data_IF_201788506672
#
_entry.id   IF_201788506672
#
_cell.length_a   1.000
_cell.length_b   1.000
_cell.length_c   1.000
_cell.angle_alpha   90.00
_cell.angle_beta   90.00
_cell.angle_gamma   90.00
#
_symmetry.space_group_name_H-M   'P 1'
#
loop_
_entity.id
_entity.type
_entity.pdbx_description
1 polymer ?
#
# COMPACT_ATOMS: atom_id res chain seq x y z
N UNK A 1 -8.83 36.05 18.25
CA UNK A 1 -7.69 34.55 18.75
C UNK A 1 -8.02 34.10 17.18
N UNK A 2 -6.68 33.83 16.93
CA UNK A 2 -6.31 33.96 15.50
C UNK A 2 -6.64 32.46 15.01
N UNK A 3 -7.39 31.70 14.31
CA UNK A 3 -7.97 30.45 14.23
C UNK A 3 -7.21 29.80 13.61
N UNK A 4 -5.69 29.65 13.91
CA UNK A 4 -4.49 28.99 13.35
C UNK A 4 -4.15 28.09 14.81
N UNK A 5 -4.34 29.43 16.06
CA UNK A 5 -3.83 28.51 17.45
C UNK A 5 -5.36 27.43 18.07
N UNK A 6 -6.45 27.46 17.22
CA UNK A 6 -7.19 26.37 17.75
C UNK A 6 -7.13 25.36 17.06
N UNK A 7 -6.71 25.72 15.62
CA UNK A 7 -6.32 24.36 15.04
C UNK A 7 -5.48 23.28 15.55
N UNK A 8 -4.27 24.06 15.62
CA UNK A 8 -2.99 23.29 16.57
C UNK A 8 -3.24 23.13 17.41
N UNK A 9 -4.12 23.26 18.53
CA UNK A 9 -4.39 22.74 19.74
C UNK A 9 -5.42 21.68 19.53
N UNK A 10 -6.62 21.70 18.83
CA UNK A 10 -7.74 20.65 18.30
C UNK A 10 -6.56 19.37 17.56
N UNK A 11 -5.54 19.57 16.92
CA UNK A 11 -4.88 18.20 16.38
C UNK A 11 -4.10 17.85 17.31
N UNK A 12 -3.46 18.24 18.01
CA UNK A 12 -2.34 18.10 19.87
C UNK A 12 -3.29 17.26 20.69
N UNK A 13 -4.64 17.66 20.64
CA UNK A 13 -5.47 17.01 21.65
C UNK A 13 -5.94 15.49 21.00
N UNK A 14 -6.26 15.88 19.62
CA UNK A 14 -6.90 14.37 18.98
C UNK A 14 -5.28 13.43 18.54
N UNK A 15 -4.39 13.78 18.87
CA UNK A 15 -3.19 13.07 18.87
C UNK A 15 -2.55 12.23 20.32
N UNK A 16 -3.24 12.99 21.20
CA UNK A 16 -3.30 12.57 22.60
C UNK A 16 -4.19 11.47 22.91
N UNK A 17 -5.50 11.86 22.53
CA UNK A 17 -6.69 10.84 22.37
C UNK A 17 -6.11 9.71 21.73
N UNK A 18 -5.87 9.91 20.46
CA UNK A 18 -5.26 8.68 20.08
C UNK A 18 -4.31 7.85 20.88
N UNK A 19 -3.24 8.56 21.05
CA UNK A 19 -2.50 7.80 21.98
C UNK A 19 -2.82 7.01 23.44
N UNK A 20 -4.08 7.79 23.82
CA UNK A 20 -4.79 7.01 25.16
C UNK A 20 -5.57 5.65 24.85
N UNK A 21 -6.07 5.73 23.15
CA UNK A 21 -7.40 4.98 22.75
C UNK A 21 -8.58 5.24 23.37
N UNK A 22 -8.81 6.10 24.23
CA UNK A 22 -10.11 6.72 25.00
C UNK A 22 -11.54 6.96 23.96
N UNK A 23 -12.13 6.00 23.44
CA UNK A 23 -13.35 6.30 22.35
C UNK A 23 -14.21 7.12 22.81
N UNK A 24 -13.85 7.85 24.63
CA UNK A 24 -15.11 8.40 25.15
C UNK A 24 -14.79 9.67 24.63
N UNK A 25 -13.50 10.35 25.04
CA UNK A 25 -13.16 11.74 24.80
C UNK A 25 -13.29 11.76 23.19
N UNK A 26 -12.44 10.84 22.28
CA UNK A 26 -12.42 10.87 20.67
C UNK A 26 -14.34 11.75 20.24
N UNK A 27 -14.97 10.60 20.90
CA UNK A 27 -16.70 11.28 20.46
C UNK A 27 -17.29 12.87 20.83
N UNK A 28 -16.30 12.80 22.15
CA UNK A 28 -16.63 14.17 23.06
C UNK A 28 -15.84 15.34 22.16
N UNK A 29 -14.84 15.31 21.43
CA UNK A 29 -13.90 16.03 20.59
C UNK A 29 -14.52 16.50 19.59
N UNK A 30 -14.74 14.95 19.12
CA UNK A 30 -15.67 14.96 17.34
C UNK A 30 -17.32 16.27 17.72
N UNK A 31 -17.40 15.91 18.74
CA UNK A 31 -18.74 16.81 18.68
C UNK A 31 -18.51 18.08 18.69
N UNK A 32 -17.18 18.29 20.17
CA UNK A 32 -16.91 19.83 19.91
C UNK A 32 -16.33 20.51 18.36
N UNK A 33 -15.62 19.32 17.73
CA UNK A 33 -14.80 20.05 16.25
C UNK A 33 -16.21 20.17 15.58
N UNK A 34 -17.08 19.56 15.41
CA UNK A 34 -18.50 19.69 14.52
C UNK A 34 -19.21 20.73 15.09
N UNK A 35 -19.70 21.77 16.16
CA UNK A 35 -19.89 22.84 17.32
C UNK A 35 -19.36 23.70 16.69
N UNK A 36 -18.01 23.57 16.39
CA UNK A 36 -16.90 24.71 15.88
C UNK A 36 -17.13 25.16 14.40
N UNK A 37 -17.48 24.29 13.88
CA UNK A 37 -17.40 23.92 12.29
C UNK A 37 -15.72 23.59 11.98
N UNK A 38 -15.15 22.89 12.44
CA UNK A 38 -13.86 22.30 12.03
C UNK A 38 -14.09 21.10 11.11
N UNK A 39 -15.55 20.81 10.53
CA UNK A 39 -16.04 19.66 10.10
C UNK A 39 -15.29 19.48 8.64
N UNK A 40 -15.21 20.70 8.25
CA UNK A 40 -14.43 20.94 7.18
C UNK A 40 -12.69 20.78 6.71
N UNK A 41 -12.31 21.53 7.66
CA UNK A 41 -10.91 21.31 7.92
C UNK A 41 -10.51 20.09 8.03
N UNK A 42 -9.59 19.94 6.65
CA UNK A 42 -8.72 18.46 5.93
C UNK A 42 -8.17 18.06 7.06
N UNK A 43 -6.72 18.39 7.69
CA UNK A 43 -6.08 18.28 8.68
C UNK A 43 -6.98 17.66 9.84
N UNK A 44 -8.02 18.32 10.45
CA UNK A 44 -8.82 17.96 11.75
C UNK A 44 -9.52 16.20 11.60
N UNK A 45 -10.32 16.45 10.56
CA UNK A 45 -10.51 15.36 9.66
C UNK A 45 -10.08 14.25 9.63
N UNK A 46 -8.67 14.58 9.33
CA UNK A 46 -7.63 12.95 8.85
C UNK A 46 -6.81 12.63 10.77
N UNK A 47 -7.39 14.09 11.29
CA UNK A 47 -6.04 13.34 12.68
C UNK A 47 -7.97 12.70 13.29
N UNK A 48 -8.82 13.53 13.44
CA UNK A 48 -9.74 12.52 14.01
C UNK A 48 -10.58 10.52 13.68
N UNK A 49 -9.99 10.88 11.88
CA UNK A 49 -10.12 9.75 12.14
C UNK A 49 -9.17 8.26 12.32
N UNK A 50 -8.14 9.08 12.66
CA UNK A 50 -6.72 8.73 13.00
C UNK A 50 -7.24 8.21 14.29
N UNK A 51 -7.32 8.92 15.01
CA UNK A 51 -7.99 8.79 16.42
C UNK A 51 -9.06 7.69 16.53
N UNK A 52 -9.82 7.50 16.00
CA UNK A 52 -10.78 6.91 16.05
C UNK A 52 -10.46 5.05 15.57
N UNK A 53 -9.46 5.34 14.50
CA UNK A 53 -8.72 4.27 14.72
C UNK A 53 -8.13 3.53 15.44
N UNK A 54 -7.43 4.50 16.22
CA UNK A 54 -6.67 4.16 17.80
C UNK A 54 -7.49 3.54 18.51
N UNK A 55 -8.72 4.00 18.52
CA UNK A 55 -9.79 3.75 19.52
C UNK A 55 -10.17 2.28 19.13
N UNK A 56 -9.67 2.05 18.20
CA UNK A 56 -10.59 0.08 17.74
C UNK A 56 -11.79 0.34 17.20
N UNK A 57 -12.78 1.64 16.66
CA UNK A 57 -13.88 2.17 16.05
C UNK A 57 -14.25 2.50 15.25
N UNK A 58 -13.57 2.39 14.02
CA UNK A 58 -13.72 2.99 12.74
C UNK A 58 -15.24 2.70 12.20
N UNK A 59 -16.26 1.66 12.92
CA UNK A 59 -17.70 1.50 12.62
C UNK A 59 -18.68 2.71 12.90
N UNK A 60 -17.89 3.11 14.32
CA UNK A 60 -18.71 4.30 15.01
C UNK A 60 -18.01 5.94 14.52
N UNK A 61 -16.99 5.81 13.97
CA UNK A 61 -16.60 6.69 13.32
C UNK A 61 -17.61 7.07 12.07
N UNK A 62 -17.71 5.91 11.27
CA UNK A 62 -18.66 6.01 10.03
C UNK A 62 -20.04 6.27 10.58
N UNK A 63 -20.43 6.11 11.24
CA UNK A 63 -21.78 6.32 11.99
C UNK A 63 -22.07 7.65 12.19
N UNK A 64 -20.92 8.35 12.72
CA UNK A 64 -20.87 9.86 12.62
C UNK A 64 -20.88 10.75 11.39
N UNK A 65 -19.80 9.93 10.28
CA UNK A 65 -19.56 11.18 9.32
C UNK A 65 -21.04 11.04 8.36
N UNK A 66 -21.32 9.73 8.35
CA UNK A 66 -22.85 9.29 7.43
C UNK A 66 -24.06 11.23 7.77
N UNK A 67 -23.78 11.75 8.55
CA UNK A 67 -24.89 13.04 8.83
C UNK A 67 -24.11 14.07 8.73
N UNK A 68 -22.79 14.09 7.59
CA UNK A 68 -21.88 15.47 7.32
C UNK A 68 -22.34 15.79 5.76
N UNK A 69 -22.42 16.37 5.46
CA UNK A 69 -23.43 17.11 4.04
C UNK A 69 -21.70 17.17 3.19
N UNK A 70 -20.73 16.94 3.76
CA UNK A 70 -19.14 17.14 2.85
C UNK A 70 -18.01 16.03 3.09
N UNK A 71 -17.96 14.93 2.64
CA UNK A 71 -17.18 14.25 2.61
C UNK A 71 -16.49 14.78 1.70
N UNK A 72 -15.39 14.84 1.88
CA UNK A 72 -14.15 14.86 1.05
C UNK A 72 -13.18 13.65 0.83
N UNK A 73 -12.32 14.06 -0.53
CA UNK A 73 -11.12 12.87 -0.60
C UNK A 73 -10.79 12.04 0.68
N UNK A 74 -10.18 13.20 0.90
CA UNK A 74 -8.93 12.56 2.36
C UNK A 74 -9.92 11.79 3.39
N UNK A 75 -11.05 12.10 3.62
CA UNK A 75 -12.30 11.54 4.21
C UNK A 75 -12.23 9.78 3.86
N UNK A 76 -12.29 9.92 2.35
CA UNK A 76 -12.86 8.48 1.79
C UNK A 76 -11.81 7.88 1.56
N UNK A 77 -10.59 8.39 1.62
CA UNK A 77 -9.41 7.75 1.74
C UNK A 77 -8.91 7.11 3.21
N UNK A 78 -9.32 8.40 4.10
CA UNK A 78 -8.46 7.59 5.53
C UNK A 78 -9.45 6.51 5.73
N UNK A 79 -10.98 6.65 5.71
CA UNK A 79 -11.58 5.29 5.76
C UNK A 79 -11.62 3.93 4.87
N UNK A 80 -11.05 4.15 3.39
CA UNK A 80 -10.29 2.95 2.92
C UNK A 80 -9.16 2.31 2.80
N UNK A 81 -8.34 3.22 3.64
CA UNK A 81 -7.01 2.80 4.48
C UNK A 81 -7.35 2.45 5.64
N UNK A 82 -7.73 2.90 6.43
CA UNK A 82 -8.03 2.32 7.70
C UNK A 82 -8.94 1.14 8.10
N UNK A 83 -9.73 0.61 7.19
CA UNK A 83 -10.06 -0.54 7.03
C UNK A 83 -9.22 -1.73 6.33
N UNK A 84 -8.51 -1.13 5.56
CA UNK A 84 -7.84 -1.66 4.57
C UNK A 84 -6.42 -2.44 5.41
N UNK A 85 -5.64 -1.60 6.58
CA UNK A 85 -4.88 -1.73 7.58
C UNK A 85 -5.21 -2.65 8.71
N UNK A 86 -6.68 -2.93 9.27
CA UNK A 86 -7.44 -3.83 9.76
C UNK A 86 -7.73 -5.03 9.51
N UNK A 87 -7.22 -4.86 8.21
CA UNK A 87 -7.75 -6.46 6.99
C UNK A 87 -9.14 -6.88 7.14
N UNK A 88 -10.00 -5.36 7.24
CA UNK A 88 -11.16 -5.67 7.11
C UNK A 88 -11.76 -4.91 5.67
N UNK A 89 -10.93 -5.65 4.92
CA UNK A 89 -11.57 -5.42 3.02
C UNK A 89 -12.54 -5.73 2.30
N UNK A 90 -14.02 -6.34 3.27
CA UNK A 90 -15.14 -6.04 2.43
C UNK A 90 -15.47 -4.37 3.05
N UNK A 91 -15.40 -4.00 4.46
CA UNK A 91 -15.62 -2.59 4.51
C UNK A 91 -14.51 -1.69 3.51
N UNK A 92 -13.33 -2.07 3.59
CA UNK A 92 -12.09 -0.77 2.71
C UNK A 92 -13.13 -1.20 1.26
N UNK A 93 -13.30 -2.18 0.81
CA UNK A 93 -13.90 -2.42 -0.31
C UNK A 93 -15.12 -1.31 -0.75
N UNK A 94 -16.19 -1.62 0.22
CA UNK A 94 -17.41 -1.30 0.40
C UNK A 94 -17.79 0.09 0.21
N UNK A 95 -16.44 1.00 1.07
CA UNK A 95 -16.18 2.12 1.04
C UNK A 95 -15.60 3.06 -0.28
N UNK A 96 -15.00 2.47 -1.01
CA UNK A 96 -14.12 3.06 -2.35
C UNK A 96 -15.75 2.48 -3.72
N UNK A 97 -16.12 1.71 -3.13
CA UNK A 97 -17.06 1.89 -4.29
C UNK A 97 -18.65 2.85 -3.91
N UNK A 98 -19.02 3.21 -2.30
CA UNK A 98 -19.48 4.55 -1.93
C UNK A 98 -18.94 5.49 -2.79
N UNK A 99 -17.75 5.63 -2.48
CA UNK A 99 -16.98 6.80 -3.00
C UNK A 99 -17.03 7.21 -4.67
N UNK A 100 -16.94 5.83 -4.98
CA UNK A 100 -17.51 5.99 -7.13
C UNK A 100 -19.02 6.42 -7.14
N UNK A 101 -19.54 6.35 -6.10
CA UNK A 101 -21.12 6.53 -6.29
C UNK A 101 -21.51 8.01 -5.56
N UNK A 102 -20.50 8.80 -4.68
CA UNK A 102 -20.23 9.67 -4.75
C UNK A 102 -19.95 10.57 -5.81
N UNK A 103 -20.26 12.24 -5.28
CA UNK A 103 -19.59 13.14 -6.52
C UNK A 103 -17.79 13.23 -6.43
N UNK A 104 -17.29 12.95 -5.37
CA UNK A 104 -16.07 12.80 -5.04
C UNK A 104 -15.02 11.80 -6.42
N UNK A 105 -14.18 11.90 -6.81
CA UNK A 105 -13.71 11.18 -7.64
C UNK A 105 -12.22 10.77 -6.54
N UNK A 106 -12.05 9.33 -7.04
CA UNK A 106 -11.01 8.81 -6.54
C UNK A 106 -9.93 8.90 -7.06
N UNK A 107 -8.44 9.21 -6.44
CA UNK A 107 -7.09 10.09 -6.76
C UNK A 107 -6.41 8.35 -6.21
N UNK A 108 -4.76 8.68 -6.44
CA UNK A 108 -3.65 8.15 -6.52
C UNK A 108 -3.78 7.31 -5.40
N UNK A 109 -4.10 7.73 -4.23
CA UNK A 109 -4.24 7.34 -2.61
C UNK A 109 -5.40 6.47 -2.15
N UNK A 110 -6.58 6.66 -3.13
CA UNK A 110 -7.58 5.71 -3.12
C UNK A 110 -7.53 4.52 -3.49
N UNK A 111 -6.83 4.36 -4.73
CA UNK A 111 -6.13 2.99 -5.39
C UNK A 111 -5.44 2.44 -5.18
N UNK A 112 -4.31 2.99 -3.89
CA UNK A 112 -3.34 2.47 -3.53
C UNK A 112 -4.07 1.77 -2.03
N UNK A 113 -4.85 2.31 -1.35
CA UNK A 113 -5.56 1.80 -0.68
C UNK A 113 -6.25 0.75 -0.51
N UNK A 114 -7.43 0.48 -1.56
CA UNK A 114 -8.39 -0.30 -2.59
C UNK A 114 -7.71 -1.85 -2.95
N UNK A 115 -6.18 -1.26 -3.47
CA UNK A 115 -5.43 -2.50 -3.88
C UNK A 115 -5.07 -3.39 -2.89
N UNK A 116 -4.02 -2.33 -2.11
CA UNK A 116 -4.04 -2.72 -0.65
C UNK A 116 -4.65 -3.93 0.20
N UNK A 117 -5.88 -3.37 -0.03
CA UNK A 117 -7.08 -3.94 1.22
C UNK A 117 -6.94 -5.83 -0.24
N UNK A 118 -7.16 -5.33 -1.52
CA UNK A 118 -6.74 -6.71 -2.07
C UNK A 118 -5.84 -7.60 -2.28
N UNK A 119 -4.78 -7.57 -2.15
CA UNK A 119 -3.35 -7.82 -1.56
C UNK A 119 -3.27 -8.60 -0.63
N UNK A 120 -4.03 -7.95 0.82
CA UNK A 120 -4.42 -8.32 1.67
C UNK A 120 -5.04 -9.66 2.24
N UNK A 121 -5.84 -9.83 1.06
CA UNK A 121 -6.93 -11.03 1.03
C UNK A 121 -7.24 -12.05 -0.40
N UNK A 122 -5.99 -11.98 -1.17
CA UNK A 122 -5.81 -12.70 -1.68
C UNK A 122 -6.50 -12.30 -3.38
N UNK A 123 -7.19 -11.19 -3.60
CA UNK A 123 -8.52 -10.89 -4.37
C UNK A 123 -8.31 -10.39 -5.93
N UNK A 124 -7.46 -11.37 -6.50
CA UNK A 124 -6.66 -11.11 -7.71
C UNK A 124 -7.32 -10.78 -9.03
N UNK A 125 -8.50 -11.00 -8.80
CA UNK A 125 -9.69 -10.32 -9.95
C UNK A 125 -10.02 -8.98 -10.13
N UNK A 126 -10.33 -8.79 -8.35
CA UNK A 126 -11.13 -7.53 -8.31
C UNK A 126 -10.03 -6.29 -8.51
N UNK A 127 -8.55 -6.72 -7.71
CA UNK A 127 -7.34 -5.92 -7.41
C UNK A 127 -7.18 -5.57 -9.59
N UNK A 128 -7.17 -6.62 -10.10
CA UNK A 128 -6.94 -6.28 -11.82
C UNK A 128 -8.03 -5.54 -12.18
N UNK A 129 -9.31 -5.84 -11.89
CA UNK A 129 -10.20 -4.71 -11.91
C UNK A 129 -10.08 -2.89 -12.07
N UNK A 130 -9.82 -2.80 -10.27
CA UNK A 130 -9.01 -1.44 -10.21
C UNK A 130 -8.17 -1.10 -10.74
N UNK A 131 -7.07 -1.83 -10.61
CA UNK A 131 -6.15 -1.61 -11.46
C UNK A 131 -6.15 -0.83 -12.61
N UNK A 132 -7.13 -1.72 -13.72
CA UNK A 132 -7.37 -1.37 -15.24
C UNK A 132 -8.34 -0.12 -15.03
N UNK A 133 -9.40 -0.44 -14.24
CA UNK A 133 -10.88 1.01 -13.96
C UNK A 133 -9.92 2.43 -13.33
N UNK A 134 -8.87 2.14 -13.13
CA UNK A 134 -7.78 3.54 -12.37
C UNK A 134 -7.35 4.18 -13.82
N UNK A 135 -6.69 3.47 -14.98
CA UNK A 135 -6.23 4.29 -15.87
C UNK A 135 -7.54 4.42 -16.83
N UNK A 136 -7.95 3.47 -16.97
CA UNK A 136 -9.75 3.69 -17.77
C UNK A 136 -10.72 4.48 -18.07
N UNK A 137 -11.16 4.50 -16.30
CA UNK A 137 -12.66 5.19 -16.03
C UNK A 137 -11.74 6.59 -15.76
N UNK A 138 -10.31 6.52 -14.78
CA UNK A 138 -10.20 7.82 -13.86
C UNK A 138 -8.80 8.79 -14.51
N UNK A 139 -8.70 7.86 -16.01
CA UNK A 139 -7.31 8.61 -16.53
C UNK A 139 -6.09 8.66 -15.75
N UNK A 140 -5.97 8.00 -14.76
CA UNK A 140 -4.92 7.97 -13.59
C UNK A 140 -3.71 7.36 -14.16
N UNK A 141 -2.06 7.49 -13.81
CA UNK A 141 -0.96 6.97 -14.44
C UNK A 141 -0.62 5.84 -13.56
N UNK A 142 -0.56 4.86 -13.19
CA UNK A 142 -0.27 3.81 -11.58
C UNK A 142 0.82 4.39 -12.32
N UNK A 143 1.63 4.37 -10.32
CA UNK A 143 3.14 5.09 -10.01
C UNK A 143 3.33 3.02 -9.69
N UNK A 144 4.92 3.51 -9.72
CA UNK A 144 5.09 2.17 -8.70
C UNK A 144 5.13 1.67 -7.90
N UNK A 145 4.36 2.34 -6.81
CA UNK A 145 3.54 2.00 -5.70
C UNK A 145 2.45 0.78 -5.65
N UNK A 146 1.73 1.44 -6.92
CA UNK A 146 0.20 0.84 -7.78
C UNK A 146 1.44 -0.54 -8.02
N UNK A 147 1.95 -0.36 -9.15
CA UNK A 147 2.60 -1.93 -9.40
C UNK A 147 3.06 -2.70 -8.86
N UNK A 148 4.00 -2.07 -7.42
CA UNK A 148 4.53 -2.64 -6.55
C UNK A 148 3.64 -3.70 -5.90
N UNK A 149 1.99 -2.90 -5.33
CA UNK A 149 0.82 -4.25 -4.45
C UNK A 149 0.71 -5.21 -5.96
N UNK A 150 -0.08 -4.62 -6.77
CA UNK A 150 -0.43 -5.54 -7.68
C UNK A 150 0.66 -6.96 -8.21
N UNK A 151 1.65 -6.30 -8.59
CA UNK A 151 2.86 -7.59 -8.88
C UNK A 151 3.23 -8.54 -7.20
N UNK A 152 3.28 -8.15 -5.99
CA UNK A 152 3.24 -8.51 -4.94
C UNK A 152 1.87 -10.05 -4.62
N UNK A 153 0.69 -9.12 -4.99
CA UNK A 153 -0.55 -10.08 -4.80
C UNK A 153 -0.41 -11.21 -5.93
N UNK A 154 -0.31 -10.49 -7.34
CA UNK A 154 -0.12 -11.60 -8.58
C UNK A 154 1.08 -13.06 -8.49
N UNK A 155 2.53 -12.39 -7.26
CA UNK A 155 3.37 -13.24 -7.26
C UNK A 155 2.84 -14.85 -6.47
N UNK A 156 2.28 -13.83 -5.32
CA UNK A 156 2.14 -14.52 -3.97
C UNK A 156 0.70 -15.64 -4.49
N UNK A 157 0.09 -15.08 -5.48
CA UNK A 157 -1.20 -16.28 -6.34
C UNK A 157 -0.34 -16.80 -7.02
N UNK A 158 0.30 -17.01 -7.66
CA UNK A 158 1.61 -17.60 -8.81
C UNK A 158 0.95 -17.05 -9.85
N UNK A 159 0.21 -16.06 -10.38
CA UNK A 159 -0.10 -15.45 -11.67
C UNK A 159 0.53 -15.02 -12.55
N UNK A 160 1.82 -16.01 -12.53
CA UNK A 160 3.24 -15.38 -13.68
C UNK A 160 3.33 -15.29 -14.91
N UNK A 161 1.58 -15.60 -15.65
CA UNK A 161 1.62 -15.34 -16.97
C UNK A 161 1.12 -13.83 -16.87
N UNK A 162 0.06 -13.20 -15.91
CA UNK A 162 -0.77 -12.22 -15.55
C UNK A 162 0.74 -10.84 -15.29
N UNK A 163 1.60 -11.33 -14.68
CA UNK A 163 2.86 -10.71 -14.31
C UNK A 163 3.58 -10.17 -15.48
N UNK A 164 3.30 -11.22 -16.35
CA UNK A 164 4.89 -10.88 -17.74
C UNK A 164 4.03 -10.17 -18.78
N UNK A 165 2.78 -10.44 -18.70
CA UNK A 165 1.54 -9.11 -19.56
C UNK A 165 1.78 -7.97 -19.63
N UNK A 166 1.70 -7.97 -17.98
CA UNK A 166 1.94 -6.32 -17.54
C UNK A 166 3.04 -5.48 -17.42
N UNK A 167 4.07 -6.42 -17.39
CA UNK A 167 5.30 -6.19 -17.92
C UNK A 167 5.64 -6.02 -19.09
N UNK A 168 5.36 -6.41 -20.09
CA UNK A 168 5.34 -6.26 -21.63
C UNK A 168 4.48 -5.00 -21.38
N UNK A 169 3.65 -4.69 -20.80
CA UNK A 169 2.42 -3.52 -21.35
C UNK A 169 2.76 -1.96 -21.06
N UNK A 170 4.01 -2.29 -19.52
CA UNK A 170 4.36 -1.17 -18.97
C UNK A 170 5.76 -0.55 -19.42
N UNK A 171 5.83 0.57 -19.77
CA UNK A 171 6.66 1.35 -20.41
C UNK A 171 7.60 2.23 -19.17
N UNK A 172 7.26 1.97 -18.19
CA UNK A 172 7.68 2.35 -17.11
C UNK A 172 9.30 1.41 -16.39
N UNK A 173 9.76 2.54 -15.64
CA UNK A 173 11.59 2.25 -15.29
C UNK A 173 10.45 1.82 -13.93
N UNK A 174 10.71 0.72 -14.12
CA UNK A 174 10.42 -0.28 -12.94
C UNK A 174 11.02 -0.05 -11.51
N UNK A 175 10.95 0.40 -10.52
CA UNK A 175 12.11 0.51 -9.14
C UNK A 175 12.82 -0.73 -8.76
N UNK A 176 13.90 -0.96 -8.47
CA UNK A 176 14.54 -2.10 -7.83
C UNK A 176 13.65 -2.99 -6.70
N UNK A 177 13.13 -2.11 -6.11
CA UNK A 177 12.07 -3.09 -5.33
C UNK A 177 11.35 -3.45 -5.86
N UNK A 178 10.44 -3.29 -7.05
CA UNK A 178 9.31 -4.44 -8.10
C UNK A 178 10.35 -5.67 -8.01
N UNK A 179 11.49 -5.49 -8.93
CA UNK A 179 12.12 -6.46 -9.13
C UNK A 179 12.19 -7.69 -8.21
N UNK A 180 12.52 -6.58 -7.18
CA UNK A 180 13.14 -8.03 -5.47
C UNK A 180 11.92 -8.42 -5.15
N UNK A 181 10.83 -7.69 -5.13
CA UNK A 181 9.39 -8.92 -4.62
C UNK A 181 9.45 -9.41 -6.30
N UNK A 182 9.43 -9.50 -7.17
CA UNK A 182 9.11 -10.82 -8.07
C UNK A 182 10.24 -11.40 -8.23
N UNK A 183 10.91 -11.65 -7.82
CA UNK A 183 12.19 -12.34 -7.54
C UNK A 183 11.92 -13.45 -6.49
N UNK A 184 11.78 -12.50 -5.53
CA UNK A 184 10.87 -13.36 -3.85
C UNK A 184 10.43 -14.16 -4.15
N UNK A 185 9.22 -13.55 -5.14
CA UNK A 185 7.75 -14.44 -5.66
C UNK A 185 8.32 -15.42 -6.25
N UNK A 186 9.29 -15.26 -7.60
CA UNK A 186 10.10 -16.27 -8.22
C UNK A 186 10.29 -17.56 -7.77
N UNK A 187 11.05 -17.51 -6.89
CA UNK A 187 11.77 -18.25 -6.00
C UNK A 187 11.12 -19.13 -5.17
N UNK A 188 10.03 -18.38 -4.38
CA UNK A 188 9.15 -19.60 -3.74
C UNK A 188 8.10 -20.46 -4.64
N UNK A 189 8.32 -19.83 -5.61
CA UNK A 189 7.10 -20.72 -6.43
C UNK A 189 8.21 -21.79 -7.84
N UNK A 190 9.32 -21.77 -7.51
CA UNK A 190 10.34 -22.20 -8.24
C UNK A 190 10.52 -21.92 -9.83
N UNK A 191 9.75 -20.30 -10.38
CA UNK A 191 10.10 -20.15 -11.37
C UNK A 191 11.33 -19.31 -11.77
N UNK A 192 12.49 -20.27 -11.95
CA UNK A 192 13.82 -19.99 -12.39
C UNK A 192 14.57 -18.57 -13.18
N UNK A 193 13.87 -19.12 -14.57
CA UNK A 193 13.63 -18.20 -15.82
C UNK A 193 13.49 -16.77 -15.27
N UNK A 194 12.40 -16.86 -14.72
CA UNK A 194 11.36 -15.33 -14.34
C UNK A 194 12.49 -15.00 -13.19
N UNK A 195 13.03 -15.95 -12.12
CA UNK A 195 13.56 -15.32 -11.20
C UNK A 195 15.38 -14.42 -11.68
N UNK A 196 15.78 -15.34 -12.69
CA UNK A 196 16.87 -14.64 -12.72
C UNK A 196 16.88 -13.28 -14.10
N UNK A 197 15.90 -13.31 -15.03
CA UNK A 197 15.35 -12.24 -15.64
C UNK A 197 15.08 -11.05 -14.65
N UNK A 198 14.60 -11.29 -13.26
CA UNK A 198 13.91 -10.46 -12.36
C UNK A 198 15.13 -10.24 -11.61
N UNK A 199 16.37 -10.87 -11.71
CA UNK A 199 17.71 -10.38 -11.22
C UNK A 199 18.11 -9.48 -12.16
N UNK A 200 18.30 -9.86 -13.02
CA UNK A 200 19.13 -9.46 -13.92
C UNK A 200 19.20 -7.66 -14.21
N UNK A 201 17.41 -7.45 -14.43
CA UNK A 201 16.76 -6.40 -13.82
C UNK A 201 17.56 -5.15 -12.97
N UNK A 202 17.14 -5.88 -11.57
CA UNK A 202 17.81 -5.57 -10.24
C UNK A 202 19.00 -5.01 -10.01
N UNK A 203 20.06 -5.59 -10.57
CA UNK A 203 21.08 -5.80 -10.87
C UNK A 203 22.07 -4.77 -11.94
N UNK A 204 20.93 -4.38 -13.10
CA UNK A 204 21.15 -3.16 -13.87
C UNK A 204 20.95 -2.03 -13.78
N UNK A 205 19.72 -2.34 -12.36
CA UNK A 205 19.42 -0.75 -11.83
C UNK A 205 20.07 -0.06 -10.46
N UNK A 206 20.72 -1.11 -10.18
CA UNK A 206 21.21 -0.88 -8.99
C UNK A 206 22.42 -2.35 -8.54
N UNK A 207 23.55 -2.39 -8.75
CA UNK A 207 24.63 -3.66 -8.98
C UNK A 207 24.74 -3.89 -7.78
N UNK A 208 24.83 -2.65 -6.41
CA UNK A 208 25.41 -3.32 -5.32
C UNK A 208 24.46 -3.63 -4.31
N UNK A 209 22.80 -3.60 -4.73
CA UNK A 209 21.81 -4.09 -4.01
C UNK A 209 21.92 -5.61 -3.49
N UNK A 210 22.49 -5.95 -2.28
CA UNK A 210 23.13 -7.43 -1.67
C UNK A 210 21.71 -8.23 -1.62
N UNK A 211 20.56 -7.50 -1.47
CA UNK A 211 19.16 -7.94 -1.45
C UNK A 211 18.70 -9.26 -2.45
N UNK A 212 19.65 -8.88 -4.07
CA UNK A 212 19.26 -9.27 -5.12
C UNK A 212 20.00 -10.72 -5.43
N UNK A 213 21.24 -10.50 -5.07
CA UNK A 213 22.01 -11.57 -5.33
C UNK A 213 21.56 -12.79 -3.86
N UNK A 214 21.40 -12.40 -2.75
CA UNK A 214 20.28 -12.81 -1.76
C UNK A 214 19.78 -13.99 -2.35
N UNK A 215 18.24 -13.80 -2.42
CA UNK A 215 17.29 -13.84 -3.23
C UNK A 215 17.18 -14.57 -4.56
N UNK A 216 18.34 -14.41 -5.57
CA UNK A 216 18.67 -15.33 -6.43
C UNK A 216 19.30 -16.73 -5.94
N UNK A 217 19.99 -16.21 -5.12
CA UNK A 217 21.09 -17.71 -4.05
C UNK A 217 19.98 -18.33 -3.39
N UNK A 218 19.19 -18.30 -2.60
CA UNK A 218 18.26 -18.93 -2.30
C UNK A 218 16.89 -19.39 -3.07
N UNK A 219 16.89 -18.66 -4.11
CA UNK A 219 15.80 -19.30 -5.67
C UNK A 219 16.45 -20.84 -5.83
N UNK A 220 17.73 -20.40 -6.09
CA UNK A 220 19.14 -21.74 -6.85
C UNK A 220 19.24 -23.02 -5.81
N UNK A 221 18.93 -22.22 -4.36
CA UNK A 221 18.91 -23.22 -3.38
C UNK A 221 18.05 -24.48 -3.12
N UNK A 222 16.89 -23.91 -3.14
CA UNK A 222 15.60 -24.38 -3.25
C UNK A 222 15.29 -25.71 -4.40
N UNK A 223 16.09 -25.02 -5.55
CA UNK A 223 16.09 -26.01 -6.90
C UNK A 223 17.23 -26.64 -6.44
N UNK A 224 18.26 -26.93 -5.52
CA UNK A 224 19.34 -27.77 -5.33
C UNK A 224 20.50 -27.42 -6.71
N UNK A 225 20.52 -26.43 -6.76
CA UNK A 225 21.34 -25.88 -8.08
C UNK A 225 22.76 -25.13 -7.52
N UNK A 226 23.35 -26.05 -6.76
CA UNK A 226 24.81 -25.23 -6.31
C UNK A 226 25.39 -24.71 -6.94
N UNK A 227 25.81 -25.04 -8.13
CA UNK A 227 26.43 -24.25 -9.61
C UNK A 227 26.20 -23.28 -10.03
N UNK A 228 25.03 -22.65 -9.68
CA UNK A 228 24.47 -21.54 -9.88
C UNK A 228 24.45 -20.88 -9.05
N UNK A 229 24.59 -20.97 -7.51
CA UNK A 229 24.82 -20.18 -6.10
C UNK A 229 26.18 -19.49 -6.05
N UNK A 230 27.09 -20.66 -6.70
CA UNK A 230 28.61 -20.47 -6.69
C UNK A 230 28.46 -19.55 -7.87
N UNK A 231 27.80 -19.33 -8.47
CA UNK A 231 28.46 -18.34 -10.14
C UNK A 231 27.82 -17.03 -9.66
N UNK A 232 26.43 -16.86 -8.39
CA UNK A 232 25.90 -16.34 -8.20
C UNK A 232 26.66 -15.36 -6.83
N UNK A 233 27.00 -16.26 -6.30
CA UNK A 233 28.45 -16.07 -4.73
C UNK A 233 29.85 -14.76 -5.79
N UNK A 234 30.44 -15.36 -7.00
CA UNK A 234 31.41 -14.90 -7.83
C UNK A 234 30.89 -13.60 -8.35
N UNK A 235 29.95 -13.72 -8.99
CA UNK A 235 28.99 -12.26 -9.36
C UNK A 235 29.09 -11.25 -8.67
N UNK A 236 28.70 -11.72 -7.04
CA UNK A 236 28.42 -10.62 -6.13
C UNK A 236 29.72 -9.90 -5.29
N UNK A 237 30.98 -10.87 -6.06
CA UNK A 237 32.31 -10.62 -5.13
C UNK A 237 33.01 -9.85 -6.19
N UNK A 238 33.10 -10.21 -7.41
CA UNK A 238 32.95 -9.37 -8.45
C UNK A 238 32.40 -7.57 -8.60
N UNK A 239 31.35 -7.60 -8.31
CA UNK A 239 31.08 -6.05 -7.74
C UNK A 239 31.46 -5.53 -6.18
N UNK A 240 31.66 -6.17 -5.59
CA UNK A 240 32.27 -5.59 -4.30
C UNK A 240 30.88 -5.80 -3.23
N UNK A 241 30.24 -6.47 -3.45
CA UNK A 241 29.10 -6.69 -2.64
C UNK A 241 29.08 -7.79 -0.97
N UNK A 242 29.91 -6.66 -0.16
CA UNK A 242 30.21 -7.49 1.01
C UNK A 242 28.88 -7.65 1.38
N UNK A 243 28.72 -8.89 2.45
CA UNK A 243 27.73 -9.19 3.64
C UNK A 243 28.22 -8.17 4.80
N UNK A 244 26.91 -7.48 5.15
CA UNK A 244 26.92 -6.50 5.92
C UNK A 244 26.25 -7.85 7.24
N UNK A 245 27.80 -8.56 8.25
CA UNK A 245 27.47 -9.31 9.72
C UNK A 245 26.40 -8.35 10.10
N UNK A 246 25.34 -9.23 10.61
CA UNK A 246 25.05 -8.57 11.66
C UNK A 246 25.18 -8.84 12.86
N UNK A 247 26.11 -7.90 13.39
CA UNK A 247 26.71 -8.39 14.64
C UNK A 247 25.22 -7.65 15.48
#
# INVERSE_FOLDING_TARGET
RDVADDDVAILATLQACGATGSLEICIHLHFQIVSAGYDSATPIVSALLIAYRSCGTMPDALSFFNGLSHTNIVFWNACIAGHAAEGNYIASLSMFENMKASSVEPDDLTFISALSACRHNGLVSVSLEYFESMMRDYGLIPSTKHYGILLDLLGRAGEFDKIQNIMEKSCLHMDVCIWLCLLGACGTHGKLDLAKRAFDHAVNLDPKHGGAYVLLSNAYADAGLQACIDEVGRLRELQGVFCCEWD
#
